data_IF_247176740712
#
_entry.id   IF_247176740712
#
_cell.length_a   1.000
_cell.length_b   1.000
_cell.length_c   1.000
_cell.angle_alpha   90.00
_cell.angle_beta   90.00
_cell.angle_gamma   90.00
#
_symmetry.space_group_name_H-M   'P 1'
#
loop_
_entity.id
_entity.type
_entity.pdbx_description
1 polymer ?
#
# COMPACT_ATOMS: atom_id res chain seq x y z
N UNK A 1 22.72 -12.44 22.55
CA UNK A 1 23.63 -13.17 21.74
C UNK A 1 23.19 -12.53 20.17
N UNK A 2 24.62 -11.85 19.44
CA UNK A 2 23.90 -10.90 18.60
C UNK A 2 24.32 -11.69 16.99
N UNK A 3 23.63 -12.15 16.12
CA UNK A 3 23.94 -12.84 14.97
C UNK A 3 22.88 -12.64 13.60
N UNK A 4 22.52 -12.01 13.37
CA UNK A 4 21.77 -11.30 12.20
C UNK A 4 22.37 -10.03 11.51
N UNK A 5 23.33 -9.48 11.71
CA UNK A 5 24.12 -8.53 10.82
C UNK A 5 25.01 -9.23 9.79
N UNK A 6 25.36 -10.59 9.44
CA UNK A 6 26.13 -10.96 8.38
C UNK A 6 25.71 -11.53 7.37
N UNK A 7 24.86 -11.43 6.90
CA UNK A 7 23.99 -12.13 5.80
C UNK A 7 23.89 -11.14 4.64
N UNK A 8 23.28 -9.92 4.70
CA UNK A 8 22.68 -9.13 4.44
C UNK A 8 23.57 -8.78 3.07
N UNK A 9 25.30 -8.82 3.26
CA UNK A 9 26.31 -8.31 2.14
C UNK A 9 26.20 -9.31 1.46
N UNK A 10 26.44 -10.48 1.60
CA UNK A 10 26.65 -11.84 1.07
C UNK A 10 25.80 -11.98 -0.93
N UNK A 11 24.27 -11.80 -0.29
CA UNK A 11 23.15 -11.59 -1.51
C UNK A 11 23.31 -10.75 -2.02
N UNK A 12 24.00 -9.40 -1.53
CA UNK A 12 24.56 -8.15 -2.44
C UNK A 12 25.39 -8.79 -3.66
N UNK A 13 26.51 -9.12 -3.58
CA UNK A 13 27.43 -9.38 -3.93
C UNK A 13 27.05 -10.61 -5.34
N UNK A 14 26.14 -11.42 -5.29
CA UNK A 14 26.41 -12.11 -6.04
C UNK A 14 25.11 -11.76 -6.96
N UNK A 15 24.55 -11.04 -6.97
CA UNK A 15 23.92 -10.22 -7.92
C UNK A 15 24.18 -9.15 -8.92
N UNK A 16 26.07 -8.17 -8.43
CA UNK A 16 26.35 -7.87 -9.15
C UNK A 16 27.18 -8.42 -10.13
N UNK A 17 27.46 -9.21 -10.45
CA UNK A 17 28.24 -10.00 -11.54
C UNK A 17 27.11 -10.36 -12.76
N UNK A 18 26.31 -10.53 -12.89
CA UNK A 18 25.88 -10.67 -14.18
C UNK A 18 25.13 -9.19 -14.60
N UNK A 19 25.40 -8.35 -13.53
CA UNK A 19 24.28 -7.11 -14.42
C UNK A 19 24.90 -6.04 -15.57
N UNK A 20 24.52 -5.56 -16.54
CA UNK A 20 24.92 -4.46 -17.06
C UNK A 20 25.15 -3.67 -16.49
N UNK A 21 26.27 -2.66 -16.87
CA UNK A 21 26.91 -1.55 -15.73
C UNK A 21 26.18 -0.73 -15.70
N UNK A 22 25.04 0.10 -16.12
CA UNK A 22 23.84 0.79 -16.28
C UNK A 22 22.94 -0.08 -15.26
N UNK A 23 22.48 -1.04 -14.85
CA UNK A 23 22.13 -1.55 -13.73
C UNK A 23 23.22 -1.57 -12.31
N UNK A 24 24.33 -1.48 -12.17
CA UNK A 24 25.15 -1.51 -11.07
C UNK A 24 25.21 -0.03 -10.75
N UNK A 25 25.09 0.57 -11.36
CA UNK A 25 25.33 2.17 -11.38
C UNK A 25 23.61 3.07 -10.71
N UNK A 26 23.01 2.09 -10.83
CA UNK A 26 21.89 2.42 -10.78
C UNK A 26 21.93 1.46 -9.10
N UNK A 27 22.09 0.51 -9.05
CA UNK A 27 22.17 0.02 -7.82
C UNK A 27 23.05 0.94 -6.37
N UNK A 28 24.48 1.24 -6.71
CA UNK A 28 25.23 2.60 -6.18
C UNK A 28 24.33 3.88 -5.52
N UNK A 29 23.74 3.86 -6.48
CA UNK A 29 22.67 5.41 -6.29
C UNK A 29 21.73 5.07 -5.34
N UNK A 30 20.97 3.94 -5.44
CA UNK A 30 19.85 3.58 -4.58
C UNK A 30 20.34 3.28 -2.98
N UNK A 31 21.53 2.27 -3.03
CA UNK A 31 21.78 2.22 -1.74
C UNK A 31 22.53 3.58 -1.23
N UNK A 32 23.09 4.10 -1.66
CA UNK A 32 23.87 5.80 -1.06
C UNK A 32 22.75 6.41 -0.77
N UNK A 33 21.28 6.46 -1.73
CA UNK A 33 20.00 7.06 -0.88
C UNK A 33 19.55 6.19 -0.03
N UNK A 34 19.39 5.40 -0.02
CA UNK A 34 18.95 4.20 1.50
C UNK A 34 19.68 4.55 2.63
N UNK A 35 21.37 4.37 2.39
CA UNK A 35 21.36 4.78 3.58
C UNK A 35 21.78 6.43 4.22
N UNK A 36 21.56 7.44 3.26
CA UNK A 36 21.38 8.79 3.67
C UNK A 36 19.78 9.25 4.03
N UNK A 37 18.94 7.78 3.66
CA UNK A 37 17.70 8.06 4.22
C UNK A 37 17.22 7.58 5.36
N UNK A 38 18.35 7.02 6.11
CA UNK A 38 18.05 6.30 7.36
C UNK A 38 18.34 7.04 8.46
N UNK A 39 18.10 8.44 8.47
CA UNK A 39 18.30 9.36 9.49
C UNK A 39 17.04 10.29 9.27
N UNK A 40 15.76 9.81 8.94
CA UNK A 40 14.77 10.45 8.46
C UNK A 40 13.74 9.46 9.12
N UNK A 41 12.84 9.81 9.99
CA UNK A 41 11.75 9.10 10.44
C UNK A 41 10.73 9.84 9.98
N UNK A 42 10.13 9.18 8.83
CA UNK A 42 8.40 9.86 8.84
C UNK A 42 7.40 9.57 9.65
N UNK A 43 6.70 10.57 10.13
CA UNK A 43 5.70 9.94 10.99
C UNK A 43 4.74 9.41 10.05
N UNK A 44 4.06 7.94 10.43
CA UNK A 44 2.72 7.48 9.56
C UNK A 44 1.16 8.16 9.98
N UNK A 45 0.62 9.16 9.31
CA UNK A 45 -0.23 9.24 9.40
C UNK A 45 -1.60 8.24 9.57
N UNK A 46 -2.74 8.31 9.88
CA UNK A 46 -3.32 7.64 9.79
C UNK A 46 -5.07 7.57 9.42
N UNK A 47 -5.68 7.15 9.19
CA UNK A 47 -7.42 7.39 8.71
C UNK A 47 -8.02 5.68 8.90
N UNK A 48 -8.40 5.97 9.81
CA UNK A 48 -9.45 4.53 10.06
C UNK A 48 -11.04 4.43 9.91
N UNK A 49 -11.73 4.05 9.50
CA UNK A 49 -12.82 4.11 10.15
C UNK A 49 -13.53 2.33 10.93
N UNK A 50 -12.49 2.24 11.67
CA UNK A 50 -12.62 1.82 12.99
C UNK A 50 -13.79 2.11 14.38
N UNK A 51 -14.10 1.51 14.72
CA UNK A 51 -14.74 2.24 16.22
C UNK A 51 -13.58 2.25 16.82
N UNK A 52 -13.42 3.55 18.13
CA UNK A 52 -12.71 3.59 18.66
C UNK A 52 -12.95 3.61 20.80
N UNK A 53 -12.70 2.65 20.93
CA UNK A 53 -13.23 2.81 22.38
C UNK A 53 -11.89 3.47 23.37
N UNK A 54 -12.52 4.25 24.03
CA UNK A 54 -11.48 5.47 24.72
C UNK A 54 -11.57 4.76 26.50
N UNK A 55 -10.26 4.47 26.54
CA UNK A 55 -10.18 4.26 28.12
C UNK A 55 -9.59 4.71 29.04
N UNK A 56 -9.35 4.59 30.44
CA UNK A 56 -7.93 5.64 30.87
C UNK A 56 -6.80 4.59 30.68
N UNK A 57 -6.94 3.29 29.84
CA UNK A 57 -5.37 2.70 29.66
C UNK A 57 -4.80 3.19 27.91
N UNK A 58 -5.57 4.11 27.62
CA UNK A 58 -5.66 4.49 26.24
C UNK A 58 -6.96 4.00 25.37
N UNK A 59 -6.74 4.27 24.02
CA UNK A 59 -7.50 4.18 23.10
C UNK A 59 -7.07 2.57 22.24
N UNK A 60 -8.47 2.14 22.45
CA UNK A 60 -8.48 0.40 21.60
C UNK A 60 -9.52 1.17 20.59
N UNK A 61 -8.45 0.31 19.14
CA UNK A 61 -8.98 0.71 18.21
C UNK A 61 -9.31 -0.64 17.55
N UNK A 62 -10.49 -0.68 17.99
CA UNK A 62 -11.29 -2.24 17.64
C UNK A 62 -11.26 -2.49 16.06
N UNK A 63 -11.91 -3.80 16.27
CA UNK A 63 -12.31 -4.74 14.63
C UNK A 63 -13.48 -4.44 14.39
N UNK A 64 -14.16 -3.69 14.96
CA UNK A 64 -15.70 -3.18 14.66
C UNK A 64 -15.73 -1.69 13.23
N UNK A 65 -16.69 -1.55 12.78
CA UNK A 65 -16.60 -0.60 11.57
C UNK A 65 -17.21 0.67 12.52
N UNK A 66 -16.95 1.94 12.21
CA UNK A 66 -17.32 3.27 12.31
C UNK A 66 -17.82 3.89 11.10
N UNK A 67 -18.88 4.57 11.02
CA UNK A 67 -19.08 5.37 10.01
C UNK A 67 -18.95 6.87 9.84
N UNK A 68 -18.10 6.81 11.07
CA UNK A 68 -16.99 7.86 10.82
C UNK A 68 -15.85 7.89 10.91
N UNK A 69 -15.16 8.40 10.14
CA UNK A 69 -13.63 8.44 9.39
C UNK A 69 -12.89 8.81 11.22
N UNK A 70 -11.90 8.12 11.59
CA UNK A 70 -11.32 8.97 12.35
C UNK A 70 -9.80 9.04 12.39
N UNK A 71 -9.04 10.22 12.64
CA UNK A 71 -7.66 10.53 12.56
C UNK A 71 -6.47 10.93 13.53
N UNK A 72 -5.02 10.23 13.11
CA UNK A 72 -4.38 10.46 14.03
C UNK A 72 -2.70 10.39 13.57
N UNK A 73 -1.57 10.21 14.01
CA UNK A 73 -0.54 10.27 13.61
C UNK A 73 0.45 9.58 14.54
N UNK A 74 0.98 8.76 14.37
CA UNK A 74 2.09 8.17 14.88
C UNK A 74 3.18 8.29 14.25
N UNK A 75 4.49 8.66 15.70
CA UNK A 75 5.93 9.19 15.20
C UNK A 75 6.35 7.90 16.08
N UNK A 76 7.46 7.02 15.14
CA UNK A 76 8.33 6.13 15.89
C UNK A 76 9.88 6.56 16.62
N UNK A 77 9.61 6.17 17.47
CA UNK A 77 10.57 6.07 18.65
C UNK A 77 11.81 6.21 18.12
N UNK A 78 12.98 6.48 18.85
CA UNK A 78 14.08 6.07 18.02
C UNK A 78 15.18 6.53 19.74
N UNK A 79 15.46 4.90 19.94
CA UNK A 79 15.87 3.85 18.23
C UNK A 79 14.83 3.34 18.47
N UNK A 80 13.95 2.53 16.82
CA UNK A 80 12.85 2.18 16.45
C UNK A 80 12.58 0.68 17.34
N UNK A 81 11.61 1.10 17.65
CA UNK A 81 11.41 0.05 19.23
C UNK A 81 10.69 -1.53 18.40
N UNK A 82 10.60 -2.22 18.96
CA UNK A 82 10.94 -3.87 18.39
C UNK A 82 9.67 -3.86 18.31
N UNK A 83 8.68 -3.30 18.39
CA UNK A 83 6.88 -3.13 18.47
C UNK A 83 6.46 -1.72 18.24
N UNK A 84 5.78 -1.30 17.70
CA UNK A 84 4.56 -0.45 17.85
C UNK A 84 3.82 -0.59 19.25
N UNK A 85 4.13 0.49 19.68
CA UNK A 85 3.18 0.94 21.33
C UNK A 85 2.22 2.03 20.75
N UNK A 86 0.91 1.46 20.77
CA UNK A 86 -0.33 2.00 20.43
C UNK A 86 -0.34 3.56 21.42
N UNK A 87 0.27 3.85 22.52
CA UNK A 87 0.45 4.86 23.15
C UNK A 87 1.12 6.22 22.40
N UNK A 88 1.44 5.68 21.69
CA UNK A 88 2.27 6.93 20.54
C UNK A 88 1.85 7.08 19.30
N UNK A 89 -0.02 6.72 19.43
CA UNK A 89 -0.70 7.32 18.38
C UNK A 89 -1.77 8.17 19.29
N UNK A 90 -1.51 9.70 18.46
CA UNK A 90 -2.23 10.36 18.84
C UNK A 90 -3.17 11.03 17.85
N UNK A 91 -4.23 10.92 18.73
CA UNK A 91 -5.96 11.35 17.89
C UNK A 91 -5.82 12.63 17.26
N UNK A 92 -6.10 13.24 16.22
CA UNK A 92 -6.25 14.56 15.48
C UNK A 92 -7.49 14.75 15.23
N UNK A 93 -7.92 15.83 16.14
CA UNK A 93 -9.92 16.39 15.83
C UNK A 93 -10.54 16.55 14.93
N UNK A 94 -9.82 16.83 14.12
CA UNK A 94 -10.78 16.45 12.42
C UNK A 94 -10.08 16.83 11.14
N UNK A 95 -10.63 16.17 10.36
CA UNK A 95 -9.58 16.07 9.17
C UNK A 95 -8.99 17.51 8.68
N UNK A 96 -9.59 18.30 8.74
CA UNK A 96 -8.83 19.64 8.43
C UNK A 96 -7.27 19.53 9.31
N UNK A 97 -7.56 19.91 10.59
CA UNK A 97 -6.22 19.39 10.88
C UNK A 97 -5.50 18.31 10.91
N UNK A 98 -5.93 17.39 9.84
CA UNK A 98 -4.80 16.12 9.78
C UNK A 98 -4.06 16.60 8.48
N UNK A 99 -5.07 17.01 7.51
CA UNK A 99 -4.47 17.52 6.08
C UNK A 99 -3.30 18.61 6.48
N UNK A 100 -3.67 19.52 7.65
CA UNK A 100 -2.67 20.58 7.51
C UNK A 100 -1.52 19.98 8.50
N UNK A 101 -1.52 18.93 9.13
CA UNK A 101 -0.34 17.90 9.75
C UNK A 101 0.39 17.96 8.56
N UNK A 102 0.01 16.76 7.77
CA UNK A 102 0.28 16.40 6.63
C UNK A 102 1.12 17.23 5.72
N UNK A 103 0.49 18.47 5.52
CA UNK A 103 1.33 19.29 4.73
C UNK A 103 2.23 20.27 5.43
N UNK A 104 2.07 19.99 6.77
CA UNK A 104 3.36 20.98 7.37
C UNK A 104 5.09 19.87 6.88
N UNK A 105 4.56 18.38 7.15
CA UNK A 105 5.91 17.29 6.61
C UNK A 105 6.80 18.05 5.45
N UNK A 106 6.01 18.90 4.14
CA UNK A 106 6.85 19.30 3.41
C UNK A 106 7.60 18.49 2.12
N UNK A 107 6.95 17.40 2.53
CA UNK A 107 7.15 16.26 1.54
C UNK A 107 6.08 16.49 0.32
N UNK A 108 6.62 16.74 -1.05
CA UNK A 108 5.95 16.63 -2.48
C UNK A 108 5.43 15.41 -2.45
N UNK A 109 5.84 14.70 -1.74
CA UNK A 109 4.79 13.15 -2.28
C UNK A 109 4.18 12.54 -1.18
N UNK A 110 3.71 11.61 -1.64
CA UNK A 110 2.48 11.25 -0.04
C UNK A 110 2.03 10.04 -0.81
N UNK A 111 2.72 8.72 0.39
CA UNK A 111 2.56 7.44 0.08
C UNK A 111 0.89 6.90 1.07
N UNK A 112 -0.21 6.41 0.08
CA UNK A 112 -1.44 5.91 0.53
C UNK A 112 -1.38 4.39 0.32
N UNK A 113 -1.49 3.94 1.98
CA UNK A 113 -1.35 2.45 2.12
C UNK A 113 -2.66 1.74 3.22
N UNK A 114 -3.02 0.68 2.47
CA UNK A 114 -4.24 -0.53 2.31
C UNK A 114 -3.67 -1.42 2.59
N UNK A 115 -3.95 -1.92 4.00
CA UNK A 115 -3.33 -2.95 4.39
C UNK A 115 -4.26 -4.56 3.92
N UNK A 116 -3.64 -5.92 4.31
CA UNK A 116 -4.35 -6.94 3.77
C UNK A 116 -5.67 -7.18 4.57
N UNK A 117 -6.01 -8.49 4.52
CA UNK A 117 -6.97 -9.33 5.46
C UNK A 117 -6.04 -10.06 6.63
N UNK A 118 -6.80 -10.21 8.00
CA UNK A 118 -6.09 -10.56 9.04
C UNK A 118 -5.05 -9.14 10.01
N UNK A 119 -5.30 -8.15 9.30
CA UNK A 119 -4.55 -6.94 10.35
C UNK A 119 -5.29 -7.07 11.40
N UNK A 120 -4.42 -6.89 12.78
CA UNK A 120 -4.55 -6.20 13.78
C UNK A 120 -4.24 -4.86 13.47
N UNK A 121 -4.69 -3.54 14.09
CA UNK A 121 -4.37 -2.29 14.45
C UNK A 121 -3.01 -1.98 14.31
N UNK A 122 -2.44 -2.22 15.56
CA UNK A 122 -0.85 -2.09 15.33
C UNK A 122 -0.07 -2.99 14.72
N UNK A 123 -0.37 -4.14 14.42
CA UNK A 123 0.41 -4.69 13.19
C UNK A 123 -0.20 -4.40 11.65
N UNK A 124 -0.78 -3.48 11.68
CA UNK A 124 -1.14 -2.45 10.49
C UNK A 124 -0.49 -1.08 10.45
N UNK A 125 0.11 -0.62 11.47
CA UNK A 125 0.80 1.04 11.62
C UNK A 125 1.95 -0.22 11.49
N UNK A 126 3.05 -0.81 12.05
CA UNK A 126 4.18 -1.61 12.27
C UNK A 126 4.27 -1.65 10.89
N UNK A 127 3.58 -1.97 10.07
CA UNK A 127 3.80 -2.10 8.14
C UNK A 127 4.00 -0.91 7.69
N UNK A 128 2.92 0.04 8.18
CA UNK A 128 3.49 1.32 7.61
C UNK A 128 4.36 2.39 7.90
N UNK A 129 4.91 1.99 9.02
CA UNK A 129 6.47 2.44 9.46
C UNK A 129 7.52 1.53 8.50
N UNK A 130 7.23 0.61 8.32
CA UNK A 130 8.31 0.20 7.64
C UNK A 130 8.35 0.74 6.18
N UNK A 131 7.07 1.20 5.67
CA UNK A 131 7.20 1.32 4.10
C UNK A 131 7.51 2.92 4.17
N UNK A 132 7.18 3.85 5.13
CA UNK A 132 8.06 5.27 5.12
C UNK A 132 9.07 5.32 5.22
N UNK A 133 9.71 4.57 6.45
CA UNK A 133 11.46 4.22 6.41
C UNK A 133 12.00 3.92 4.68
N UNK A 134 11.10 3.03 3.99
CA UNK A 134 11.70 2.46 2.78
C UNK A 134 11.54 3.58 1.49
N UNK A 135 10.26 4.27 1.43
CA UNK A 135 9.76 5.21 0.37
C UNK A 135 10.28 6.33 0.63
N UNK A 136 10.96 6.65 1.95
CA UNK A 136 11.42 8.12 2.41
C UNK A 136 10.44 9.22 2.34
N UNK A 137 9.35 8.98 2.38
CA UNK A 137 7.77 9.94 2.14
C UNK A 137 6.98 9.57 3.35
N UNK A 138 5.85 10.63 3.93
CA UNK A 138 5.10 10.16 4.84
C UNK A 138 3.99 9.65 3.98
N UNK A 139 3.74 8.44 5.11
CA UNK A 139 3.01 7.13 4.81
C UNK A 139 1.08 7.58 5.58
N UNK A 140 0.88 7.64 4.47
CA UNK A 140 -1.00 8.06 5.22
C UNK A 140 -1.90 6.32 5.25
N UNK A 141 -1.77 5.90 6.18
CA UNK A 141 -2.39 4.20 6.54
C UNK A 141 -3.71 4.27 6.35
N UNK A 142 -4.51 3.78 5.46
CA UNK A 142 -6.08 3.26 5.45
C UNK A 142 -6.22 2.66 6.75
N UNK A 143 -6.41 2.70 8.24
CA UNK A 143 -6.51 1.42 8.56
C UNK A 143 -8.16 0.34 9.06
N UNK A 144 -8.42 0.01 7.76
CA UNK A 144 -9.41 -0.55 8.17
C UNK A 144 -9.95 -1.72 9.10
N UNK A 145 -11.43 -1.77 9.49
CA UNK A 145 -11.41 -2.73 10.90
C UNK A 145 -11.31 -4.28 10.09
N UNK A 146 -10.23 -4.71 9.70
CA UNK A 146 -10.23 -6.17 9.27
C UNK A 146 -10.20 -6.94 11.17
N UNK A 147 -10.45 -8.52 11.05
CA UNK A 147 -11.20 -8.64 12.06
C UNK A 147 -9.87 -9.77 12.94
N UNK A 148 -8.71 -9.56 12.21
CA UNK A 148 -7.83 -10.41 12.57
C UNK A 148 -8.10 -11.68 12.90
N UNK A 149 -9.15 -12.57 12.38
CA UNK A 149 -8.83 -13.68 12.43
C UNK A 149 -9.15 -14.51 11.50
N UNK A 150 -9.10 -16.00 11.14
CA UNK A 150 -9.42 -16.78 10.17
C UNK A 150 -10.33 -16.76 9.28
N UNK A 151 -11.80 -17.03 10.68
CA UNK A 151 -12.70 -17.58 10.18
C UNK A 151 -13.78 -16.25 9.57
N UNK A 152 -12.59 -15.01 9.45
CA UNK A 152 -13.57 -13.91 9.53
C UNK A 152 -13.61 -13.10 8.17
N UNK A 153 -12.88 -14.31 6.98
CA UNK A 153 -12.91 -13.72 5.84
C UNK A 153 -14.03 -12.97 4.83
N UNK A 154 -14.97 -14.08 5.04
CA UNK A 154 -16.23 -13.31 4.56
C UNK A 154 -16.72 -11.97 5.38
N UNK A 155 -16.62 -11.89 6.60
CA UNK A 155 -17.13 -10.83 7.15
C UNK A 155 -15.66 -9.59 6.70
N UNK A 156 -14.66 -9.86 6.04
CA UNK A 156 -13.80 -8.85 6.05
C UNK A 156 -14.03 -8.31 4.74
N UNK A 157 -14.55 -9.49 3.47
CA UNK A 157 -14.84 -9.41 2.44
C UNK A 157 -15.88 -8.09 2.07
N UNK A 158 -17.23 -7.92 3.18
CA UNK A 158 -18.27 -7.15 2.86
C UNK A 158 -17.74 -5.79 3.59
N UNK A 159 -16.42 -5.85 4.96
CA UNK A 159 -15.94 -4.71 5.54
C UNK A 159 -14.99 -3.93 4.42
N UNK A 160 -14.32 -4.86 3.50
CA UNK A 160 -13.75 -4.06 2.42
C UNK A 160 -14.22 -3.29 1.47
N UNK A 161 -15.94 -3.89 1.24
CA UNK A 161 -16.98 -3.36 0.25
C UNK A 161 -17.43 -1.97 1.06
N UNK A 162 -17.35 -2.25 2.32
CA UNK A 162 -18.11 -0.84 2.55
C UNK A 162 -16.92 -0.03 3.03
N UNK A 163 -15.64 -0.20 3.37
CA UNK A 163 -14.57 0.64 3.70
C UNK A 163 -13.76 1.45 2.61
N UNK A 164 -14.52 0.78 1.39
CA UNK A 164 -13.83 1.31 -0.30
C UNK A 164 -14.40 2.83 -0.59
N UNK A 165 -15.76 3.01 0.16
CA UNK A 165 -16.25 4.45 0.32
C UNK A 165 -15.64 5.38 1.16
N UNK A 166 -15.46 5.18 2.09
CA UNK A 166 -14.28 6.08 3.00
C UNK A 166 -13.11 6.31 2.01
N UNK A 167 -12.60 5.02 2.13
CA UNK A 167 -10.93 5.06 1.22
C UNK A 167 -11.44 6.10 0.21
N UNK A 168 -11.99 6.43 -0.83
CA UNK A 168 -12.70 7.20 -1.62
C UNK A 168 -12.95 8.64 -1.62
N UNK A 169 -13.71 8.56 -0.19
CA UNK A 169 -13.33 10.45 0.18
C UNK A 169 -12.16 10.60 0.59
N UNK A 170 -11.24 10.14 1.35
CA UNK A 170 -9.89 10.25 1.62
C UNK A 170 -9.04 10.53 0.56
N UNK A 171 -9.19 9.62 -0.81
CA UNK A 171 -8.19 9.85 -1.63
C UNK A 171 -8.28 11.11 -2.38
N UNK A 172 -10.20 11.42 -2.67
CA UNK A 172 -10.29 12.46 -2.74
C UNK A 172 -10.23 13.87 -2.22
N UNK A 173 -10.05 13.64 -0.95
CA UNK A 173 -9.50 14.97 -0.01
C UNK A 173 -8.25 15.23 -0.13
N UNK A 174 -7.58 14.34 0.10
CA UNK A 174 -5.83 14.00 -0.87
C UNK A 174 -5.45 14.24 -1.62
N UNK A 175 -6.43 14.18 -2.97
CA UNK A 175 -6.18 14.85 -4.02
C UNK A 175 -6.06 16.43 -4.26
N UNK A 176 -7.57 16.66 -3.81
CA UNK A 176 -7.65 17.87 -3.77
C UNK A 176 -6.61 18.83 -3.08
N UNK A 177 -6.40 18.73 -2.15
CA UNK A 177 -5.43 19.14 -1.04
C UNK A 177 -3.93 19.41 -1.65
N UNK A 178 -3.43 18.47 -2.44
CA UNK A 178 -1.91 17.79 -2.58
C UNK A 178 -1.67 17.71 -4.24
N UNK A 179 -2.68 17.75 -4.75
CA UNK A 179 -2.39 16.96 -6.24
C UNK A 179 -2.46 15.66 -6.19
N UNK A 180 -3.46 14.88 -6.95
CA UNK A 180 -3.48 13.45 -7.51
C UNK A 180 -2.16 12.93 -7.89
N UNK A 181 -1.16 13.70 -8.87
CA UNK A 181 -0.39 13.29 -9.27
C UNK A 181 0.77 13.01 -8.24
N UNK A 182 0.63 13.86 -7.39
CA UNK A 182 1.60 13.38 -5.91
C UNK A 182 1.39 12.40 -5.08
N UNK A 183 0.53 11.98 -4.97
CA UNK A 183 -0.26 10.53 -4.80
C UNK A 183 0.24 8.91 -5.46
N UNK A 184 0.90 9.01 -4.50
CA UNK A 184 1.28 6.72 -5.16
C UNK A 184 -0.03 6.39 -3.57
N UNK A 185 -0.52 4.89 -4.49
CA UNK A 185 -1.55 4.32 -4.06
C UNK A 185 -1.04 2.99 -3.74
N UNK A 186 -0.66 2.41 -2.07
CA UNK A 186 0.40 0.91 -1.88
C UNK A 186 -0.88 0.13 -1.41
N UNK A 187 -1.35 -1.12 -2.30
CA UNK A 187 -2.51 -1.87 -1.55
C UNK A 187 -2.28 -3.32 -1.62
N UNK A 188 -2.03 -4.62 -0.66
CA UNK A 188 -1.69 -5.45 0.42
C UNK A 188 -2.60 -6.37 -0.18
N UNK A 189 -3.01 -7.71 -0.77
CA UNK A 189 -3.94 -8.50 -0.47
C UNK A 189 -5.29 -8.37 -0.93
N UNK A 190 -6.06 -8.14 0.32
CA UNK A 190 -7.94 -7.62 0.24
C UNK A 190 -8.07 -6.16 0.40
N UNK A 191 -6.77 -5.33 0.66
CA UNK A 191 -6.34 -4.16 0.50
C UNK A 191 -6.68 -3.48 -1.17
N UNK A 192 -6.28 -4.64 -1.53
CA UNK A 192 -6.35 -4.03 -3.35
C UNK A 192 -7.90 -4.03 -3.60
N UNK A 193 -8.85 -4.67 -3.28
CA UNK A 193 -10.00 -4.78 -3.29
C UNK A 193 -10.09 -3.69 -3.06
N UNK A 194 -10.08 -2.92 -1.72
CA UNK A 194 -10.53 -1.95 -1.43
C UNK A 194 -10.20 -0.33 -2.27
N UNK A 195 -9.12 -0.87 -2.67
CA UNK A 195 -8.58 0.27 -3.76
C UNK A 195 -9.14 0.18 -4.85
N UNK A 196 -9.27 -0.52 -5.54
CA UNK A 196 -10.16 -0.80 -6.72
C UNK A 196 -10.99 -0.30 -6.89
N UNK A 197 -12.21 -0.89 -5.87
CA UNK A 197 -13.24 -0.11 -5.13
C UNK A 197 -13.40 1.26 -5.50
N UNK A 198 -12.79 1.52 -4.32
CA UNK A 198 -12.48 3.33 -4.35
C UNK A 198 -12.15 4.06 -5.21
N UNK A 199 -11.42 3.60 -6.68
CA UNK A 199 -10.90 4.16 -7.48
C UNK A 199 -11.71 4.70 -8.81
N UNK A 200 -13.35 2.97 -8.68
CA UNK A 200 -14.31 2.95 -10.08
C UNK A 200 -15.40 3.75 -8.93
N UNK A 201 -15.38 4.31 -7.54
CA UNK A 201 -16.30 5.08 -6.91
C UNK A 201 -15.51 6.41 -7.62
N UNK A 202 -14.95 7.11 -7.36
CA UNK A 202 -14.38 8.50 -7.76
C UNK A 202 -14.26 8.55 -9.05
N UNK A 203 -14.02 7.57 -10.09
CA UNK A 203 -14.50 7.34 -11.64
C UNK A 203 -15.78 7.87 -11.89
N UNK A 204 -16.35 7.01 -10.93
CA UNK A 204 -17.54 7.26 -11.66
C UNK A 204 -18.54 8.36 -11.54
N UNK A 205 -18.25 8.87 -10.08
CA UNK A 205 -18.57 10.18 -9.21
C UNK A 205 -18.42 11.58 -10.15
N UNK A 206 -17.11 11.34 -10.73
CA UNK A 206 -16.25 12.40 -11.50
C UNK A 206 -15.02 13.58 -10.41
N UNK A 207 -14.79 12.42 -9.48
CA UNK A 207 -14.41 13.22 -7.94
C UNK A 207 -12.83 13.58 -9.00
N UNK A 208 -12.13 12.68 -9.77
CA UNK A 208 -10.73 13.55 -10.24
C UNK A 208 -10.92 14.43 -11.00
N UNK A 209 -9.99 15.60 -10.88
CA UNK A 209 -9.01 16.32 -11.73
C UNK A 209 -8.49 15.92 -12.57
N UNK A 210 -7.50 15.15 -12.39
CA UNK A 210 -5.96 14.60 -12.58
C UNK A 210 -5.74 13.39 -11.96
N UNK A 211 -5.58 12.17 -12.84
CA UNK A 211 -4.93 10.76 -12.46
C UNK A 211 -3.67 10.85 -11.30
N UNK A 212 -4.17 9.49 -10.08
CA UNK A 212 -3.22 9.61 -9.29
C UNK A 212 -1.81 8.95 -9.95
N UNK A 213 -0.71 9.16 -9.08
CA UNK A 213 0.64 9.25 -9.83
C UNK A 213 0.95 7.57 -9.97
N UNK A 214 0.79 6.96 -9.17
CA UNK A 214 0.60 5.42 -9.41
C UNK A 214 -0.08 4.75 -8.19
N UNK A 215 -0.91 3.22 -8.87
CA UNK A 215 -1.34 2.30 -7.58
C UNK A 215 -0.35 1.35 -8.49
N UNK A 216 -0.13 0.39 -7.03
CA UNK A 216 0.84 -0.71 -6.93
C UNK A 216 0.28 -1.23 -5.79
N UNK A 217 0.08 -2.83 -7.02
CA UNK A 217 -0.98 -3.91 -5.75
C UNK A 217 0.11 -4.75 -5.60
N UNK A 218 -0.11 -4.87 -4.40
CA UNK A 218 1.26 -6.06 -3.63
C UNK A 218 0.00 -7.74 -4.02
N UNK A 219 0.14 -8.59 -4.25
CA UNK A 219 -0.88 -10.24 -4.12
C UNK A 219 -2.58 -9.76 -3.64
N UNK A 220 -2.89 -9.32 -4.72
CA UNK A 220 -4.08 -8.69 -4.77
C UNK A 220 -5.23 -9.99 -4.75
N UNK A 221 -5.54 -9.79 -3.98
CA UNK A 221 -6.89 -11.16 -3.82
C UNK A 221 -8.14 -10.18 -3.87
N UNK A 222 -8.54 -10.02 -5.55
CA UNK A 222 -9.44 -9.85 -6.31
C UNK A 222 -9.45 -11.50 -7.22
N UNK A 223 -11.20 -11.02 -7.47
CA UNK A 223 -11.41 -11.89 -8.37
C UNK A 223 -11.05 -11.32 -9.28
N UNK A 224 -10.78 -12.54 -10.66
CA UNK A 224 -9.80 -11.72 -11.82
C UNK A 224 -10.61 -11.25 -12.96
N UNK A 225 -11.71 -11.85 -12.99
CA UNK A 225 -12.78 -11.15 -13.93
C UNK A 225 -13.63 -9.88 -13.62
N UNK A 226 -13.96 -9.93 -11.80
CA UNK A 226 -14.04 -8.38 -11.87
C UNK A 226 -12.86 -7.50 -11.49
N UNK A 227 -11.19 -7.49 -11.56
CA UNK A 227 -10.50 -6.98 -11.72
C UNK A 227 -10.48 -6.09 -13.02
N UNK A 228 -10.60 -7.16 -13.92
CA UNK A 228 -10.45 -6.85 -15.41
C UNK A 228 -12.07 -6.07 -15.70
N UNK A 229 -13.48 -6.21 -14.87
CA UNK A 229 -14.34 -5.48 -15.35
C UNK A 229 -13.36 -4.05 -14.72
N UNK A 230 -12.93 -4.19 -13.93
CA UNK A 230 -12.62 -2.65 -12.56
C UNK A 230 -11.74 -2.09 -13.26
N UNK A 231 -10.98 -2.63 -14.08
CA UNK A 231 -9.56 -2.03 -15.08
C UNK A 231 -9.95 -0.74 -16.18
N UNK A 232 -10.51 -0.49 -16.45
CA UNK A 232 -10.94 0.65 -16.90
C UNK A 232 -11.50 1.98 -15.97
N UNK A 233 -12.09 1.60 -14.88
CA UNK A 233 -11.76 3.02 -14.14
C UNK A 233 -10.29 3.06 -13.34
N UNK A 234 -9.68 2.04 -12.80
CA UNK A 234 -8.47 1.98 -12.55
C UNK A 234 -7.25 2.93 -13.07
N UNK A 235 -7.17 2.08 -14.62
CA UNK A 235 -6.22 3.06 -15.78
C UNK A 235 -6.69 4.44 -15.77
N UNK A 236 -8.50 4.34 -15.77
CA UNK A 236 -8.60 6.43 -15.96
C UNK A 236 -8.05 7.24 -14.50
N UNK A 237 -7.93 6.71 -13.49
CA UNK A 237 -7.88 6.81 -11.86
C UNK A 237 -6.36 6.79 -12.28
N UNK A 238 -5.07 6.28 -12.74
CA UNK A 238 -3.43 6.04 -12.35
C UNK A 238 -3.25 6.34 -13.61
N UNK A 239 -1.93 7.13 -13.34
CA UNK A 239 -1.44 7.13 -14.67
C UNK A 239 -0.34 6.04 -14.58
N UNK A 240 0.01 5.23 -13.69
CA UNK A 240 0.66 4.11 -13.82
C UNK A 240 0.35 3.24 -12.53
N UNK A 241 -0.41 1.73 -13.22
CA UNK A 241 -0.84 0.35 -12.77
C UNK A 241 0.51 -0.52 -12.66
N UNK A 242 0.65 -1.08 -11.89
CA UNK A 242 1.77 -2.35 -11.55
C UNK A 242 0.65 -2.99 -10.66
N UNK A 243 0.77 -4.32 -10.78
CA UNK A 243 0.62 -5.43 -10.08
C UNK A 243 1.48 -6.84 -9.87
N UNK A 244 1.98 -6.81 -8.60
CA UNK A 244 2.98 -7.72 -7.94
C UNK A 244 2.53 -8.89 -7.73
N UNK A 245 2.59 -10.09 -8.06
CA UNK A 245 2.44 -11.53 -8.07
C UNK A 245 3.61 -12.02 -7.45
N UNK A 246 2.91 -12.93 -6.34
CA UNK A 246 4.10 -14.51 -6.02
C UNK A 246 3.36 -15.99 -6.69
N UNK A 247 3.76 -16.51 -7.60
CA UNK A 247 3.47 -17.08 -8.08
C UNK A 247 3.11 -18.96 -7.72
N UNK A 248 3.45 -18.65 -6.17
CA UNK A 248 3.59 -19.82 -5.49
C UNK A 248 2.63 -19.31 -4.06
N UNK A 249 1.55 -18.20 -4.26
CA UNK A 249 1.26 -17.55 -3.29
C UNK A 249 0.11 -18.61 -2.49
N UNK A 250 0.43 -19.16 -1.45
CA UNK A 250 -0.63 -20.55 -1.09
C UNK A 250 -1.94 -19.64 -0.13
N UNK A 251 -1.47 -19.06 0.07
CA UNK A 251 -2.70 -17.73 0.77
C UNK A 251 -3.83 -17.28 -0.54
N UNK A 252 -3.27 -16.93 -1.44
CA UNK A 252 -4.42 -16.56 -2.74
C UNK A 252 -4.89 -17.94 -2.95
N UNK A 253 -4.34 -18.78 -3.35
CA UNK A 253 -4.67 -20.39 -3.57
C UNK A 253 -5.89 -20.98 -2.58
N UNK A 254 -5.50 -20.51 -1.48
CA UNK A 254 -6.89 -20.81 -0.28
C UNK A 254 -8.24 -19.97 -0.46
N UNK A 255 -7.97 -18.61 -1.18
CA UNK A 255 -9.30 -17.78 -1.32
C UNK A 255 -9.70 -18.62 -2.70
N UNK A 256 -8.70 -18.47 -3.73
CA UNK A 256 -9.20 -19.14 -5.09
C UNK A 256 -10.22 -20.44 -4.47
N UNK A 257 -9.69 -21.40 -3.76
CA UNK A 257 -10.45 -22.64 -3.78
C UNK A 257 -12.13 -21.95 -2.62
N UNK A 258 -11.77 -21.48 -1.69
CA UNK A 258 -13.17 -20.93 -0.90
C UNK A 258 -13.75 -20.33 -1.64
N UNK A 259 -13.34 -19.12 -2.43
CA UNK A 259 -14.19 -18.32 -3.46
C UNK A 259 -14.97 -19.62 -5.15
N UNK A 260 -14.16 -20.45 -5.66
CA UNK A 260 -14.27 -21.27 -6.67
C UNK A 260 -14.22 -20.82 -7.72
N UNK A 261 -13.35 -19.45 -7.56
CA UNK A 261 -13.14 -18.26 -8.63
C UNK A 261 -11.56 -18.00 -9.12
N UNK A 262 -11.15 -17.95 -9.91
CA UNK A 262 -9.55 -17.51 -10.73
C UNK A 262 -9.70 -16.07 -9.71
N UNK A 263 -8.48 -16.05 -8.52
CA UNK A 263 -7.70 -14.50 -8.45
C UNK A 263 -7.00 -13.99 -8.98
N UNK A 264 -7.00 -12.83 -9.50
CA UNK A 264 -5.59 -11.86 -10.16
C UNK A 264 -4.25 -12.72 -9.52
N UNK A 265 -3.64 -12.79 -8.31
CA UNK A 265 -2.69 -13.52 -8.44
C UNK A 265 -2.19 -14.80 -8.81
N UNK A 266 -3.60 -15.50 -9.20
CA UNK A 266 -3.13 -17.17 -9.72
C UNK A 266 -3.04 -17.02 -11.09
N UNK A 267 -2.30 -16.90 -11.79
CA UNK A 267 -1.74 -16.97 -13.50
C UNK A 267 -2.48 -18.52 -13.90
N UNK A 268 -3.39 -19.05 -13.45
CA UNK A 268 -3.43 -20.12 -14.26
C UNK A 268 -4.57 -20.43 -15.36
N UNK A 269 -5.05 -18.82 -16.62
CA UNK A 269 -5.64 -18.67 -17.34
C UNK A 269 -4.81 -17.76 -18.40
N UNK A 270 -4.30 -18.07 -19.38
CA UNK A 270 -3.35 -17.77 -20.09
C UNK A 270 -4.25 -16.63 -21.10
N UNK A 271 -5.22 -16.72 -21.60
CA UNK A 271 -5.58 -15.86 -22.28
C UNK A 271 -6.59 -14.49 -21.84
N UNK A 272 -7.02 -15.09 -20.22
CA UNK A 272 -7.52 -13.40 -19.32
C UNK A 272 -6.15 -13.28 -18.85
N UNK A 273 -5.43 -13.90 -18.62
CA UNK A 273 -4.35 -12.97 -18.06
C UNK A 273 -3.41 -12.56 -19.01
N UNK A 274 -2.89 -12.93 -20.31
CA UNK A 274 -2.56 -11.98 -21.58
C UNK A 274 -3.43 -10.85 -21.70
N UNK A 275 -4.87 -10.44 -21.29
CA UNK A 275 -5.96 -9.36 -21.80
C UNK A 275 -5.26 -8.31 -20.24
N UNK A 276 -5.18 -9.08 -19.12
CA UNK A 276 -4.43 -8.11 -17.84
C UNK A 276 -3.28 -7.38 -17.78
N UNK A 277 -2.28 -8.15 -18.78
CA UNK A 277 -0.82 -7.78 -18.97
C UNK A 277 -0.66 -6.76 -19.82
N UNK A 278 -1.90 -6.63 -21.11
CA UNK A 278 -1.87 -5.36 -22.01
C UNK A 278 -2.64 -4.11 -20.80
N UNK A 279 -2.84 -4.26 -20.43
CA UNK A 279 -3.70 -3.50 -19.41
C UNK A 279 -2.77 -2.56 -18.51
N UNK A 280 -1.94 -3.72 -17.89
CA UNK A 280 -1.43 -3.31 -16.35
C UNK A 280 0.19 -3.81 -16.50
N UNK A 281 1.11 -3.10 -15.80
CA UNK A 281 2.39 -3.89 -15.17
C UNK A 281 2.42 -5.47 -14.57
N UNK A 282 2.83 -6.25 -15.07
CA UNK A 282 2.92 -7.18 -14.19
C UNK A 282 4.30 -7.56 -13.61
N UNK A 283 4.77 -8.03 -12.32
CA UNK A 283 5.91 -8.12 -12.01
C UNK A 283 5.72 -9.76 -11.11
N UNK A 284 6.10 -10.96 -11.64
CA UNK A 284 5.71 -12.08 -10.82
C UNK A 284 7.10 -12.78 -10.00
N UNK A 285 7.72 -11.63 -9.81
CA UNK A 285 9.23 -12.21 -9.19
C UNK A 285 8.53 -12.17 -7.79
N UNK A 286 7.73 -12.00 -7.18
CA UNK A 286 7.78 -11.79 -5.70
C UNK A 286 8.21 -13.02 -4.68
N UNK A 287 8.88 -12.69 -4.12
CA UNK A 287 9.44 -14.37 -3.09
C UNK A 287 8.32 -14.57 -1.74
N UNK A 288 7.07 -14.24 -1.93
CA UNK A 288 6.10 -14.49 -1.18
C UNK A 288 5.29 -13.46 -1.19
N UNK A 289 4.71 -14.25 0.03
CA UNK A 289 2.78 -13.43 -0.37
C UNK A 289 2.96 -11.44 -0.03
N UNK A 290 3.67 -11.38 0.97
CA UNK A 290 4.12 -9.97 1.49
C UNK A 290 5.06 -9.22 0.63
N UNK A 291 4.66 -7.66 1.30
CA UNK A 291 5.25 -6.70 0.39
C UNK A 291 7.23 -6.76 0.50
N UNK A 292 7.50 -6.91 -0.84
CA UNK A 292 8.99 -7.09 -0.54
C UNK A 292 9.74 -5.35 -0.40
N UNK A 293 9.59 -5.03 1.02
CA UNK A 293 10.09 -3.76 1.69
C UNK A 293 11.42 -3.32 0.29
N UNK A 294 12.66 -3.92 0.54
CA UNK A 294 13.69 -3.27 -0.62
C UNK A 294 13.04 -3.51 -2.28
N UNK A 295 12.06 -3.19 -2.40
CA UNK A 295 11.77 -3.40 -3.60
C UNK A 295 10.87 -2.10 -4.05
N UNK A 296 10.33 -1.62 -2.88
CA UNK A 296 9.36 -0.28 -2.83
C UNK A 296 9.99 0.72 -3.77
N UNK A 297 11.04 0.77 -3.33
CA UNK A 297 11.77 2.53 -4.18
C UNK A 297 11.76 2.27 -5.73
N UNK A 298 12.19 1.10 -5.98
CA UNK A 298 12.56 0.57 -6.92
C UNK A 298 10.99 0.52 -8.27
N UNK A 299 10.10 0.01 -7.18
CA UNK A 299 8.61 -0.03 -8.14
C UNK A 299 8.01 1.28 -8.19
N UNK A 300 8.15 2.32 -7.29
CA UNK A 300 8.01 3.95 -7.32
C UNK A 300 8.80 4.81 -8.21
N UNK A 301 10.00 4.58 -7.96
CA UNK A 301 10.89 5.56 -9.37
C UNK A 301 10.91 4.82 -10.56
N UNK A 302 10.63 3.31 -11.39
CA UNK A 302 10.55 2.84 -12.46
C UNK A 302 8.98 3.84 -13.18
N UNK A 303 8.38 3.80 -12.18
CA UNK A 303 7.19 4.66 -12.42
C UNK A 303 7.15 6.11 -13.04
N UNK A 304 8.13 6.53 -12.31
CA UNK A 304 8.76 8.23 -12.83
C UNK A 304 9.14 7.94 -14.25
N UNK A 305 10.08 7.01 -14.92
CA UNK A 305 11.04 6.54 -16.16
C UNK A 305 10.06 6.98 -17.29
N UNK A 306 8.93 6.06 -16.87
CA UNK A 306 8.51 5.47 -18.24
C UNK A 306 7.17 7.11 -18.42
N UNK A 307 6.82 8.39 -17.85
CA UNK A 307 6.62 9.27 -18.12
C UNK A 307 6.65 10.77 -19.04
N UNK A 308 8.07 10.45 -19.22
CA UNK A 308 8.63 11.20 -19.65
C UNK A 308 9.57 10.34 -21.49
N UNK A 309 9.13 9.55 -21.58
CA UNK A 309 9.16 9.08 -23.17
C UNK A 309 7.93 9.33 -24.17
N UNK A 310 6.86 9.94 -23.72
CA UNK A 310 5.42 9.73 -24.69
C UNK A 310 5.17 11.26 -25.33
N UNK A 311 5.84 11.88 -25.24
CA UNK A 311 5.56 12.88 -26.06
C UNK A 311 6.42 13.94 -26.92
N UNK A 312 7.03 13.33 -27.94
CA UNK A 312 7.95 13.99 -29.01
C UNK A 312 7.29 13.19 -30.75
#
# INVERSE_FOLDING_TARGET
>A
MPRVSLLLPLIISVLACCAPASLGQNLSVIQQQAAANSERHYPVFIVTDREIKHSTRGDDFTSTRSSKMSYGIYTPSIPAAAKVDLHDVKLIGSRSEFLDKLKQTGSGQIAVFVHGYRKSFDGSVDFAERIASTVNAPVVLFAWPSKNSYPAYMTDECTAEWSSYHLADLLHDLGSRFGNENIDIISHSLGGRIVSWSLRVLATQNQLAEPFRSSLFFSPDIDRDTFLAESPFIKHSCSNVKVYLDQHDSRIWISKVLHGSPRVGTVADATRTAQLTKMFQFDTSMPSHQIPFPLLPIALHQTIAVSHVGHN
#
